data_IF_529299490660
#
_entry.id   IF_529299490660
#
_cell.length_a   1.000
_cell.length_b   1.000
_cell.length_c   1.000
_cell.angle_alpha   90.00
_cell.angle_beta   90.00
_cell.angle_gamma   90.00
#
_symmetry.space_group_name_H-M   'P 1'
#
loop_
_entity.id
_entity.type
_entity.pdbx_description
1 polymer ?
#
# COMPACT_ATOMS: atom_id res chain seq x y z
N UNK A 1 -10.77 -9.93 -6.68
CA UNK A 1 -12.01 -9.99 -5.75
C UNK A 1 -12.60 -8.96 -4.70
N UNK A 2 -13.33 -8.17 -4.51
CA UNK A 2 -13.65 -7.41 -4.22
C UNK A 2 -14.49 -7.20 -3.25
N UNK A 3 -14.46 -7.07 -2.07
CA UNK A 3 -15.93 -7.43 -1.03
C UNK A 3 -15.74 -6.57 0.26
N UNK A 4 -17.24 -6.25 0.37
CA UNK A 4 -17.15 -5.08 1.24
C UNK A 4 -16.81 -5.95 2.91
N UNK A 5 -15.99 -6.01 3.45
CA UNK A 5 -15.43 -6.65 5.21
C UNK A 5 -17.00 -5.88 6.22
N UNK A 6 -17.12 -4.66 6.20
CA UNK A 6 -17.91 -3.92 7.05
C UNK A 6 -18.16 -2.40 6.69
N UNK A 7 -19.56 -2.02 7.01
CA UNK A 7 -19.47 -0.68 6.65
C UNK A 7 -19.93 0.28 7.83
N UNK A 8 -19.84 1.38 8.09
CA UNK A 8 -20.16 2.29 9.68
C UNK A 8 -20.67 3.96 9.32
N UNK A 9 -21.36 4.12 9.99
CA UNK A 9 -22.02 5.52 10.24
C UNK A 9 -21.08 6.15 11.44
N UNK A 10 -20.25 6.96 11.03
CA UNK A 10 -19.29 7.67 12.13
C UNK A 10 -19.15 9.40 12.02
N UNK A 11 -20.39 10.15 12.88
CA UNK A 11 -20.08 11.52 13.23
C UNK A 11 -20.54 12.00 11.36
N UNK A 12 -21.73 11.71 10.78
CA UNK A 12 -22.04 12.63 9.74
C UNK A 12 -21.48 11.68 8.55
N UNK A 13 -20.65 10.74 8.47
CA UNK A 13 -20.01 10.09 7.00
C UNK A 13 -20.32 8.55 7.23
N UNK A 14 -20.24 7.66 6.22
CA UNK A 14 -20.04 6.82 5.75
C UNK A 14 -19.05 5.99 5.73
N UNK A 15 -18.31 5.40 6.37
CA UNK A 15 -17.15 4.41 6.49
C UNK A 15 -16.90 3.02 6.07
N UNK A 16 -16.31 3.09 4.81
CA UNK A 16 -16.40 1.18 4.35
C UNK A 16 -15.24 0.79 4.36
N UNK A 17 -15.02 -0.17 5.12
CA UNK A 17 -13.95 -1.31 5.10
C UNK A 17 -13.73 -2.31 3.82
N UNK A 18 -12.98 -2.39 2.96
CA UNK A 18 -12.74 -3.38 1.37
C UNK A 18 -11.98 -3.91 1.54
N UNK A 19 -11.91 -5.45 1.54
CA UNK A 19 -11.10 -6.47 1.23
C UNK A 19 -10.76 -6.29 -0.24
N UNK A 20 -9.86 -6.40 -1.12
CA UNK A 20 -9.48 -6.53 -2.53
C UNK A 20 -8.32 -6.71 -2.87
N UNK A 21 -8.44 -8.30 -3.13
CA UNK A 21 -6.99 -8.24 -3.85
C UNK A 21 -6.53 -7.70 -5.35
N UNK A 22 -7.50 -6.87 -5.61
CA UNK A 22 -6.52 -6.12 -6.94
C UNK A 22 -5.76 -4.70 -6.13
N UNK A 23 -5.52 -4.96 -5.19
CA UNK A 23 -4.71 -3.44 -4.43
C UNK A 23 -3.28 -3.66 -4.38
N UNK A 24 -2.63 -2.70 -4.44
CA UNK A 24 -1.00 -2.73 -4.45
C UNK A 24 -0.58 -3.66 -3.73
N UNK A 25 0.88 -3.52 -4.07
CA UNK A 25 1.54 -4.71 -3.31
C UNK A 25 1.98 -4.23 -2.00
N UNK A 26 1.54 -5.30 -0.85
CA UNK A 26 1.44 -4.96 0.14
C UNK A 26 0.18 -4.62 0.93
N UNK A 27 -1.20 -4.37 0.22
CA UNK A 27 -2.37 -4.14 0.49
C UNK A 27 -3.40 -4.76 -0.35
N UNK A 28 -4.45 -5.05 0.65
CA UNK A 28 -5.56 -5.87 0.41
C UNK A 28 -6.92 -5.29 1.21
N UNK A 29 -6.16 -4.08 1.89
CA UNK A 29 -7.49 -3.65 3.02
C UNK A 29 -7.68 -2.31 2.76
N UNK A 30 -8.70 -1.48 1.83
CA UNK A 30 -8.89 -0.19 1.65
C UNK A 30 -9.93 0.20 2.71
N UNK A 31 -9.43 1.45 3.61
CA UNK A 31 -10.93 2.66 3.83
C UNK A 31 -11.05 3.65 2.89
N UNK A 32 -12.23 3.34 2.79
CA UNK A 32 -13.42 4.10 2.15
C UNK A 32 -14.28 5.10 2.92
N UNK A 33 -14.20 6.33 2.72
CA UNK A 33 -14.83 7.84 3.47
C UNK A 33 -15.41 8.61 2.90
N UNK A 34 -16.71 8.68 2.87
CA UNK A 34 -17.34 9.47 2.16
C UNK A 34 -18.63 10.44 3.56
N UNK A 35 -18.70 11.63 3.19
CA UNK A 35 -20.33 12.18 3.77
C UNK A 35 -21.20 11.92 3.59
N UNK A 36 -22.34 11.18 4.75
CA UNK A 36 -23.44 11.13 4.46
C UNK A 36 -24.47 11.94 3.45
N UNK A 37 -24.25 13.09 3.95
CA UNK A 37 -25.06 14.60 3.32
C UNK A 37 -24.75 14.38 1.82
N UNK A 38 -25.90 14.48 1.19
CA UNK A 38 -25.59 15.03 -0.49
C UNK A 38 -24.82 16.30 -1.03
N UNK A 39 -24.88 17.11 -0.13
CA UNK A 39 -24.83 18.59 -0.61
C UNK A 39 -22.98 18.49 -0.57
N UNK A 40 -22.28 17.46 0.38
CA UNK A 40 -20.72 17.49 0.37
C UNK A 40 -20.69 16.44 -0.45
N UNK A 41 -19.58 16.71 -1.65
CA UNK A 41 -19.60 16.08 -2.56
C UNK A 41 -17.84 16.15 -2.18
N UNK A 42 -17.26 14.89 -1.16
CA UNK A 42 -15.67 14.49 -0.66
C UNK A 42 -15.72 12.68 -0.69
N UNK A 43 -14.64 12.48 -1.12
CA UNK A 43 -14.07 10.89 -1.04
C UNK A 43 -12.49 10.83 -0.74
N UNK A 44 -12.51 9.83 0.43
CA UNK A 44 -11.09 9.77 0.64
C UNK A 44 -11.33 7.94 1.02
N UNK A 45 -10.05 7.48 0.03
CA UNK A 45 -9.53 6.27 0.13
C UNK A 45 -8.16 6.39 0.55
N UNK A 46 -8.08 5.27 1.51
CA UNK A 46 -6.74 4.97 1.96
C UNK A 46 -6.59 3.21 2.16
N UNK A 47 -5.24 2.72 1.18
CA UNK A 47 -4.37 1.38 1.55
C UNK A 47 -4.03 1.78 2.38
N UNK A 48 -3.90 0.30 3.71
CA UNK A 48 -3.26 -0.11 4.77
C UNK A 48 -2.14 -1.23 4.21
N UNK A 49 -1.33 -0.62 4.31
CA UNK A 49 -0.30 -1.52 3.76
C UNK A 49 0.99 -2.50 4.88
N UNK A 50 0.74 -3.67 4.83
CA UNK A 50 1.72 -4.28 5.64
C UNK A 50 1.12 -4.57 7.09
N UNK A 51 2.03 -4.17 8.24
CA UNK A 51 1.60 -3.89 9.66
C UNK A 51 0.82 -3.24 9.98
N UNK A 52 0.52 -2.08 8.87
CA UNK A 52 -0.81 -1.37 8.80
C UNK A 52 -2.32 -1.81 8.94
N UNK A 53 -2.35 -2.79 8.59
CA UNK A 53 -3.10 -3.81 8.74
C UNK A 53 -4.07 -3.97 9.95
N UNK A 54 -4.23 -3.31 10.54
CA UNK A 54 -4.95 -2.86 12.09
C UNK A 54 -6.15 -2.96 12.20
N UNK A 55 -7.27 -3.87 12.46
CA UNK A 55 -8.97 -3.45 12.16
C UNK A 55 -8.77 -1.84 12.68
N UNK A 56 -8.54 -1.67 14.43
CA UNK A 56 -8.55 -0.69 15.03
C UNK A 56 -7.90 0.35 14.79
N UNK A 57 -6.66 0.70 14.09
CA UNK A 57 -6.08 1.86 13.30
C UNK A 57 -6.63 2.04 12.08
N UNK A 58 -7.29 0.95 11.32
CA UNK A 58 -8.16 1.67 10.01
C UNK A 58 -9.73 2.38 10.63
N UNK A 59 -10.07 1.68 11.74
CA UNK A 59 -11.17 2.76 12.15
C UNK A 59 -11.03 3.88 12.64
N UNK A 60 -9.85 3.90 13.37
CA UNK A 60 -9.26 5.24 13.47
C UNK A 60 -9.01 6.10 12.96
N UNK A 61 -8.33 5.90 11.86
CA UNK A 61 -8.37 6.72 10.63
C UNK A 61 -9.69 7.34 9.87
N UNK A 62 -10.30 6.57 10.06
CA UNK A 62 -11.99 6.92 9.32
C UNK A 62 -12.75 7.60 10.70
N UNK A 63 -12.71 8.07 12.08
CA UNK A 63 -12.77 8.35 12.76
C UNK A 63 -12.67 9.57 12.71
N UNK A 64 -11.12 9.56 12.42
CA UNK A 64 -10.19 10.99 11.96
C UNK A 64 -10.81 12.10 10.75
N UNK A 65 -10.55 11.27 9.76
CA UNK A 65 -11.36 11.84 8.90
C UNK A 65 -12.68 12.37 9.14
N UNK A 66 -13.38 11.55 9.56
CA UNK A 66 -14.55 12.50 10.19
C UNK A 66 -15.03 13.50 11.09
N UNK A 67 -14.30 13.57 12.05
CA UNK A 67 -13.90 14.94 12.97
C UNK A 67 -12.85 15.69 13.03
N UNK A 68 -12.14 15.52 11.91
CA UNK A 68 -11.24 16.28 12.41
C UNK A 68 -11.39 17.25 10.41
N UNK A 69 -11.72 18.27 10.42
CA UNK A 69 -11.71 18.83 9.33
C UNK A 69 -10.88 19.23 8.71
N UNK A 70 -9.61 19.28 9.48
CA UNK A 70 -8.01 19.58 8.99
C UNK A 70 -7.66 18.52 8.51
N UNK A 71 -7.67 17.16 9.12
CA UNK A 71 -6.98 16.22 8.76
C UNK A 71 -7.38 16.25 7.20
N UNK A 72 -9.04 16.32 7.46
CA UNK A 72 -9.52 15.72 5.93
C UNK A 72 -9.22 16.68 5.04
N UNK A 73 -9.28 17.79 5.24
CA UNK A 73 -8.55 18.94 4.42
C UNK A 73 -7.41 18.52 3.92
N UNK A 74 -5.88 17.89 4.62
CA UNK A 74 -5.41 17.74 4.32
C UNK A 74 -4.83 16.60 3.57
N UNK A 75 -5.49 15.14 3.73
CA UNK A 75 -5.85 13.98 3.52
C UNK A 75 -6.31 14.15 1.82
N UNK A 76 -7.04 15.25 1.73
CA UNK A 76 -8.11 15.70 0.18
C UNK A 76 -6.59 16.43 -0.22
N UNK A 77 -5.92 17.03 -0.16
CA UNK A 77 -4.99 17.98 -0.64
C UNK A 77 -3.18 17.37 -0.84
N UNK A 78 -3.45 15.89 -0.72
CA UNK A 78 -2.40 14.92 -0.55
C UNK A 78 -1.53 15.06 0.36
N UNK A 79 -1.11 15.79 1.17
CA UNK A 79 0.20 16.78 2.00
C UNK A 79 0.41 15.79 3.07
N UNK A 80 -0.94 14.68 3.31
CA UNK A 80 -0.74 13.73 4.86
C UNK A 80 0.40 12.60 4.27
N UNK A 81 1.46 12.43 5.79
CA UNK A 81 2.62 11.47 5.57
C UNK A 81 2.03 10.18 4.53
N UNK A 82 0.65 9.70 4.95
CA UNK A 82 0.62 8.06 4.37
C UNK A 82 0.25 8.56 3.21
N UNK A 83 -0.74 9.22 2.75
CA UNK A 83 -0.68 9.54 1.00
C UNK A 83 0.70 9.79 0.60
N UNK A 84 1.64 11.00 0.63
CA UNK A 84 3.25 10.96 0.19
C UNK A 84 3.86 9.72 0.19
N UNK A 85 3.99 8.42 1.34
CA UNK A 85 4.56 7.42 1.23
C UNK A 85 4.04 6.23 0.53
N UNK A 86 2.58 6.58 -0.03
CA UNK A 86 1.87 5.73 -1.22
C UNK A 86 2.26 6.13 -2.71
N UNK A 87 1.95 7.29 -2.52
CA UNK A 87 2.24 7.96 -4.07
C UNK A 87 3.79 7.67 -4.01
N UNK A 88 4.69 7.62 -3.35
CA UNK A 88 6.19 7.74 -3.50
C UNK A 88 6.58 5.95 -3.67
N UNK A 89 5.58 4.65 -2.77
CA UNK A 89 5.84 3.73 -2.81
C UNK A 89 5.09 2.82 -4.00
N UNK A 90 3.90 2.83 -4.38
CA UNK A 90 2.90 2.28 -5.53
C UNK A 90 4.02 2.27 -6.73
N UNK A 91 4.17 3.00 -7.47
CA UNK A 91 5.13 3.23 -8.26
C UNK A 91 6.34 2.35 -8.05
N UNK A 92 7.20 2.14 -7.42
CA UNK A 92 8.55 1.45 -7.09
C UNK A 92 7.93 -0.15 -7.10
N UNK A 93 6.86 -0.31 -6.40
CA UNK A 93 6.40 -1.83 -5.50
C UNK A 93 6.26 -2.34 -7.21
N UNK A 94 5.22 -1.46 -7.78
CA UNK A 94 4.96 -2.30 -9.19
C UNK A 94 5.92 -2.21 -10.05
N UNK A 95 7.00 -1.52 -10.14
CA UNK A 95 7.95 -1.94 -11.19
C UNK A 95 8.40 -3.16 -10.71
N UNK A 96 9.10 -3.50 -8.88
CA UNK A 96 9.56 -4.87 -8.64
C UNK A 96 8.73 -6.06 -9.07
N UNK A 97 7.18 -5.72 -8.93
CA UNK A 97 6.25 -7.19 -9.41
C UNK A 97 6.36 -7.16 -10.78
N UNK A 98 6.70 -6.23 -11.71
CA UNK A 98 6.76 -6.48 -12.83
C UNK A 98 8.28 -7.28 -13.40
N UNK A 99 9.35 -6.78 -12.86
CA UNK A 99 10.73 -7.39 -12.98
C UNK A 99 10.43 -8.65 -12.63
N UNK A 100 9.80 -9.44 -11.59
CA UNK A 100 9.67 -10.68 -11.34
C UNK A 100 8.99 -11.53 -12.54
N UNK A 101 7.19 -10.65 -12.52
CA UNK A 101 6.36 -11.34 -13.55
C UNK A 101 6.66 -11.07 -14.54
N UNK A 102 8.15 -10.73 -15.27
CA UNK A 102 8.54 -10.74 -16.85
C UNK A 102 9.61 -11.38 -16.55
N UNK A 103 10.45 -12.03 -15.52
CA UNK A 103 11.55 -12.74 -15.43
C UNK A 103 11.39 -14.69 -16.02
N UNK A 104 11.56 -14.82 -16.82
CA UNK A 104 11.96 -15.93 -17.64
C UNK A 104 12.20 -16.96 -16.21
N UNK A 105 12.96 -16.79 -15.33
CA UNK A 105 13.24 -17.64 -14.13
C UNK A 105 12.12 -17.95 -13.34
N UNK A 106 11.25 -17.01 -13.25
CA UNK A 106 10.13 -17.28 -12.68
C UNK A 106 8.95 -17.92 -12.89
N UNK A 107 7.86 -18.43 -11.86
CA UNK A 107 6.93 -19.16 -12.84
C UNK A 107 5.25 -18.06 -12.04
N UNK A 108 5.98 -16.84 -11.25
CA UNK A 108 5.11 -15.87 -10.74
C UNK A 108 4.20 -15.03 -11.86
N UNK A 109 3.23 -14.42 -12.04
CA UNK A 109 2.49 -14.52 -11.17
C UNK A 109 1.26 -15.79 -11.10
N UNK A 110 1.49 -17.06 -12.12
CA UNK A 110 1.19 -18.34 -11.64
C UNK A 110 0.99 -19.26 -10.22
N UNK A 111 0.65 -18.99 -9.59
CA UNK A 111 0.39 -19.44 -8.05
C UNK A 111 0.29 -20.83 -8.36
N UNK A 112 1.43 -21.16 -7.91
CA UNK A 112 1.21 -22.74 -7.90
C UNK A 112 2.35 -22.56 -6.41
N UNK A 113 2.94 -23.89 -6.19
CA UNK A 113 4.04 -24.34 -5.27
C UNK A 113 5.23 -23.54 -5.40
N UNK A 114 5.90 -23.44 -6.90
CA UNK A 114 7.14 -22.87 -7.15
C UNK A 114 6.70 -21.21 -6.96
N UNK A 115 6.08 -20.89 -7.59
CA UNK A 115 5.96 -19.33 -7.20
C UNK A 115 5.50 -18.48 -5.82
N UNK A 116 5.66 -19.69 -5.30
CA UNK A 116 5.52 -19.39 -3.29
C UNK A 116 6.33 -18.28 -3.18
N UNK A 117 7.79 -19.18 -3.34
CA UNK A 117 9.07 -18.20 -2.88
C UNK A 117 9.40 -17.16 -3.69
N UNK A 118 8.83 -16.84 -4.79
CA UNK A 118 9.06 -15.76 -5.75
C UNK A 118 8.18 -14.61 -5.32
N UNK A 119 7.05 -14.94 -4.99
CA UNK A 119 6.28 -14.44 -3.72
C UNK A 119 6.24 -13.76 -2.43
N UNK A 120 6.95 -14.79 -1.94
CA UNK A 120 7.29 -14.49 -0.35
C UNK A 120 8.75 -13.21 -0.77
N UNK A 121 9.52 -13.66 -1.32
CA UNK A 121 10.42 -12.40 -1.62
C UNK A 121 10.27 -11.28 -2.35
N UNK A 122 9.07 -11.41 -3.09
CA UNK A 122 8.60 -10.11 -3.73
C UNK A 122 8.00 -9.48 -2.82
N UNK A 123 7.54 -9.84 -1.54
CA UNK A 123 6.53 -9.31 -0.90
C UNK A 123 7.80 -8.74 0.32
N UNK A 124 8.39 -9.91 1.02
CA UNK A 124 9.83 -8.99 2.17
C UNK A 124 10.18 -7.88 1.25
N UNK A 125 11.19 -7.83 0.03
CA UNK A 125 11.57 -6.55 -0.63
C UNK A 125 10.58 -5.31 -0.68
N UNK A 126 9.55 -5.55 -0.80
CA UNK A 126 7.91 -4.82 -1.09
C UNK A 126 8.18 -4.36 0.44
N UNK A 127 7.60 -4.76 1.36
CA UNK A 127 7.96 -4.41 2.58
C UNK A 127 9.56 -3.93 3.62
N UNK A 128 10.21 -4.17 2.81
CA UNK A 128 11.67 -3.26 3.37
C UNK A 128 11.50 -1.92 2.40
N UNK A 129 11.06 -1.64 1.06
CA UNK A 129 10.89 -0.68 0.26
C UNK A 129 9.86 0.52 1.09
N UNK A 130 8.74 -0.16 1.36
CA UNK A 130 7.34 0.50 2.17
C UNK A 130 8.32 1.04 3.80
N UNK A 131 8.84 0.50 4.21
CA UNK A 131 9.70 1.33 5.01
C UNK A 131 10.73 1.88 5.12
N UNK A 132 11.61 2.01 4.20
CA UNK A 132 12.42 3.00 4.10
C UNK A 132 11.64 4.08 3.42
N UNK A 133 10.76 3.89 2.29
CA UNK A 133 9.93 5.39 2.00
C UNK A 133 9.23 5.88 3.05
N UNK A 134 8.87 5.13 4.08
CA UNK A 134 7.99 5.73 5.68
C UNK A 134 9.24 6.69 6.09
N UNK A 135 10.71 6.23 5.94
CA UNK A 135 11.46 6.86 6.23
C UNK A 135 12.26 8.08 6.18
N UNK A 136 11.75 7.97 5.01
CA UNK A 136 12.28 9.38 4.06
C UNK A 136 11.29 10.27 3.81
N UNK A 137 10.08 10.07 4.05
CA UNK A 137 8.76 11.10 4.26
C UNK A 137 8.71 11.27 5.50
N UNK A 138 8.92 10.74 6.97
CA UNK A 138 9.11 10.73 8.11
C UNK A 138 10.09 12.00 8.56
N UNK A 139 11.45 11.60 8.30
CA UNK A 139 12.45 11.55 9.06
C UNK A 139 13.39 12.53 7.82
N UNK A 140 13.36 12.79 6.76
CA UNK A 140 13.61 13.58 5.40
C UNK A 140 15.41 13.16 5.43
N UNK A 141 15.69 11.40 5.61
CA UNK A 141 16.24 10.76 4.89
C UNK A 141 17.00 11.28 4.02
N UNK A 142 18.18 11.07 3.55
CA UNK A 142 19.15 11.87 2.49
C UNK A 142 19.15 10.82 1.31
N UNK A 143 18.39 9.70 1.35
CA UNK A 143 17.78 8.59 0.33
C UNK A 143 16.99 8.79 -0.58
N UNK A 144 16.90 8.90 -2.20
CA UNK A 144 16.42 9.08 -3.09
C UNK A 144 15.23 8.03 -3.02
N UNK A 145 13.93 7.61 -3.21
CA UNK A 145 13.46 6.53 -3.45
C UNK A 145 13.68 5.86 -4.44
N UNK A 146 14.13 6.38 -5.57
CA UNK A 146 14.88 5.47 -6.97
C UNK A 146 15.62 4.62 -6.39
N UNK A 147 17.17 5.20 -5.38
CA UNK A 147 18.22 4.38 -5.03
C UNK A 147 17.74 3.27 -4.01
N UNK A 148 16.97 3.91 -3.65
CA UNK A 148 16.43 2.05 -2.74
C UNK A 148 15.72 1.03 -3.38
N UNK A 149 15.09 1.50 -4.53
CA UNK A 149 14.13 0.39 -5.68
C UNK A 149 15.55 -0.16 -6.63
N UNK A 150 16.49 0.40 -6.48
CA UNK A 150 17.47 -0.23 -7.54
C UNK A 150 18.51 -1.14 -6.41
N UNK A 151 18.98 -0.55 -5.26
CA UNK A 151 18.97 -1.76 -4.19
C UNK A 151 17.84 -2.59 -4.15
N UNK A 152 16.61 -2.89 -4.19
CA UNK A 152 16.01 -3.83 -3.98
C UNK A 152 16.26 -4.59 -5.24
N UNK A 153 15.93 -4.18 -6.47
CA UNK A 153 16.13 -4.57 -7.79
C UNK A 153 17.07 -5.33 -7.97
N UNK A 154 18.23 -4.99 -7.70
CA UNK A 154 19.68 -6.00 -7.48
C UNK A 154 19.48 -7.06 -6.48
N UNK A 155 18.88 -6.77 -5.77
CA UNK A 155 18.86 -8.43 -4.86
C UNK A 155 17.73 -9.00 -5.38
N UNK A 156 16.63 -8.63 -6.05
CA UNK A 156 15.94 -9.37 -6.70
C UNK A 156 16.55 -10.08 -7.73
N UNK A 157 16.97 -9.32 -8.70
CA UNK A 157 18.05 -10.25 -9.45
C UNK A 157 18.67 -11.16 -9.38
N UNK A 158 19.60 -10.83 -8.23
CA UNK A 158 20.64 -11.66 -7.55
C UNK A 158 19.59 -13.10 -6.80
N UNK A 159 18.51 -12.83 -6.00
CA UNK A 159 17.75 -14.01 -6.02
C UNK A 159 17.40 -14.99 -7.03
N UNK A 160 17.07 -14.29 -8.25
CA UNK A 160 16.75 -15.21 -9.45
C UNK A 160 17.64 -15.94 -10.04
N UNK A 161 18.82 -15.33 -9.51
CA UNK A 161 20.37 -16.06 -10.51
C UNK A 161 20.67 -16.90 -9.16
N UNK A 162 20.69 -17.39 -8.13
CA UNK A 162 21.08 -18.24 -6.72
C UNK A 162 19.97 -19.29 -7.32
N UNK A 163 18.65 -18.79 -7.59
CA UNK A 163 17.65 -20.09 -7.39
C UNK A 163 17.92 -21.03 -8.65
N UNK A 164 18.81 -20.67 -9.84
CA UNK A 164 19.23 -21.38 -10.87
C UNK A 164 19.88 -22.41 -10.81
N UNK A 165 20.50 -22.68 -9.74
CA UNK A 165 21.93 -23.20 -9.06
C UNK A 165 20.92 -24.92 -8.39
#
# INVERSE_FOLDING_TARGET
MRETIENRGINGCRATLVFDTGGPVGSDHVMIVKPTDTESEWLINRWFYFNEQVEAYMWNFAEKICTDAKYRQQSLGETEEWKRVANLYEPLARRLYQELSYSERSEFPIMNDRSRDDSEKLKSLSEELFEEIKAIVRQGADHHPEAIYDQKKAELQQWLTDESE
#
